data_IF_600074060206
#
_entry.id   IF_600074060206
#
_cell.length_a   1.000
_cell.length_b   1.000
_cell.length_c   1.000
_cell.angle_alpha   90.00
_cell.angle_beta   90.00
_cell.angle_gamma   90.00
#
_symmetry.space_group_name_H-M   'P 1'
#
loop_
_entity.id
_entity.type
_entity.pdbx_description
1 polymer ?
#
# COMPACT_ATOMS: atom_id res chain seq x y z
N UNK A 1 -8.98 -38.91 -6.43
CA UNK A 1 -10.47 -38.47 -6.69
C UNK A 1 -9.94 -37.48 -5.80
N UNK A 2 -9.07 -36.83 -6.27
CA UNK A 2 -8.47 -35.21 -5.88
C UNK A 2 -9.10 -34.40 -6.17
N UNK A 3 -10.53 -33.83 -5.64
CA UNK A 3 -11.05 -33.19 -6.29
C UNK A 3 -10.46 -31.47 -5.90
N UNK A 4 -9.67 -30.98 -7.29
CA UNK A 4 -9.10 -29.58 -7.46
C UNK A 4 -10.35 -28.46 -7.45
N UNK A 5 -10.76 -28.79 -6.28
CA UNK A 5 -11.41 -27.28 -6.37
C UNK A 5 -10.78 -25.94 -6.53
N UNK A 6 -10.94 -25.80 -7.37
CA UNK A 6 -10.34 -24.30 -7.96
C UNK A 6 -10.77 -23.33 -6.91
N UNK A 7 -10.43 -23.14 -5.41
CA UNK A 7 -10.88 -21.91 -4.91
C UNK A 7 -9.60 -20.51 -5.70
N UNK A 8 -9.71 -19.92 -6.60
CA UNK A 8 -9.44 -19.05 -7.06
C UNK A 8 -8.77 -18.29 -5.96
N UNK A 9 -7.63 -18.46 -5.53
CA UNK A 9 -6.66 -17.73 -4.75
C UNK A 9 -6.67 -16.26 -5.02
N UNK A 10 -7.24 -15.79 -4.32
CA UNK A 10 -7.06 -13.93 -4.53
C UNK A 10 -5.44 -13.64 -3.97
N UNK A 11 -4.56 -13.49 -4.38
CA UNK A 11 -3.08 -13.05 -4.21
C UNK A 11 -2.78 -11.65 -4.22
N UNK A 12 -2.09 -10.91 -2.98
CA UNK A 12 -1.57 -9.94 -3.35
C UNK A 12 -0.33 -10.03 -2.85
N UNK A 13 0.93 -9.98 -3.94
CA UNK A 13 2.11 -10.30 -3.74
C UNK A 13 2.74 -8.88 -3.41
N UNK A 14 3.52 -8.53 -3.06
CA UNK A 14 4.08 -7.25 -2.89
C UNK A 14 5.67 -7.31 -2.53
N UNK A 15 6.73 -7.35 -3.29
CA UNK A 15 8.11 -7.24 -3.31
C UNK A 15 9.15 -5.88 -3.18
N UNK A 16 10.51 -5.77 -2.85
CA UNK A 16 10.96 -4.02 -2.78
C UNK A 16 12.29 -4.74 -2.53
N UNK A 17 13.33 -3.67 -3.24
CA UNK A 17 14.70 -3.43 -3.20
C UNK A 17 15.22 -2.69 -2.64
N UNK A 18 13.83 -2.09 -1.08
CA UNK A 18 13.80 -0.73 -0.49
C UNK A 18 14.54 0.48 -1.38
N UNK A 19 15.55 0.43 -1.56
CA UNK A 19 15.70 2.06 -2.68
C UNK A 19 15.27 1.88 -4.11
N UNK A 20 15.49 2.83 -4.82
CA UNK A 20 15.59 2.79 -6.38
C UNK A 20 16.89 2.03 -6.44
N UNK A 21 17.08 1.20 -7.53
CA UNK A 21 18.33 0.28 -7.44
C UNK A 21 18.96 -0.55 -6.32
N UNK A 22 18.29 -0.69 -5.28
CA UNK A 22 18.29 -1.51 -4.10
C UNK A 22 20.08 -0.82 -3.64
N UNK A 23 21.04 -1.99 -3.77
CA UNK A 23 22.06 -1.56 -3.36
C UNK A 23 23.32 -1.08 -4.08
N UNK A 24 22.80 -0.96 -5.19
CA UNK A 24 23.15 -0.40 -6.70
C UNK A 24 24.72 -1.99 -6.99
N UNK A 25 24.52 -3.07 -5.76
CA UNK A 25 25.79 -3.72 -6.16
C UNK A 25 24.93 -4.79 -7.07
N UNK A 26 25.11 -5.56 -8.62
CA UNK A 26 25.06 -6.41 -9.14
C UNK A 26 26.32 -7.62 -8.89
N UNK A 27 25.39 -8.86 -9.05
CA UNK A 27 26.40 -9.75 -8.77
C UNK A 27 27.09 -10.25 -10.25
N UNK A 28 27.90 -11.31 -10.78
CA UNK A 28 28.18 -11.40 -11.61
C UNK A 28 27.33 -12.37 -12.89
N UNK A 29 26.47 -12.87 -11.90
CA UNK A 29 25.38 -13.47 -12.85
C UNK A 29 24.16 -12.69 -13.00
N UNK A 30 24.52 -11.14 -13.03
CA UNK A 30 23.57 -10.05 -13.16
C UNK A 30 22.21 -9.98 -12.03
N UNK A 31 22.65 -10.40 -11.14
CA UNK A 31 21.25 -10.23 -9.96
C UNK A 31 21.70 -8.93 -9.39
N UNK A 32 20.58 -7.80 -9.00
CA UNK A 32 20.80 -6.65 -8.53
C UNK A 32 20.05 -7.09 -6.93
N UNK A 33 21.50 -6.73 -6.00
CA UNK A 33 21.43 -6.89 -4.46
C UNK A 33 20.55 -5.45 -4.04
N UNK A 34 19.52 -6.20 -2.85
CA UNK A 34 18.79 -5.31 -2.24
C UNK A 34 19.52 -4.58 -1.51
N UNK A 35 18.77 -3.58 -0.97
CA UNK A 35 19.12 -2.68 0.37
C UNK A 35 18.46 -2.53 1.43
N UNK A 36 18.04 -3.75 1.98
CA UNK A 36 17.41 -3.92 3.00
C UNK A 36 17.60 -4.16 4.15
N UNK A 37 18.62 -4.15 4.70
CA UNK A 37 19.48 -3.59 5.57
C UNK A 37 19.60 -1.99 6.21
N UNK A 38 19.20 -1.63 5.67
CA UNK A 38 19.07 0.18 5.63
C UNK A 38 17.61 0.50 6.28
N UNK A 39 16.39 -0.51 6.56
CA UNK A 39 15.25 -0.60 7.39
C UNK A 39 15.54 -0.71 8.80
N UNK A 40 16.54 -1.61 9.17
CA UNK A 40 17.08 -1.18 10.19
C UNK A 40 16.99 -0.36 11.85
N UNK A 41 16.44 0.51 12.86
CA UNK A 41 17.57 1.52 13.55
C UNK A 41 19.02 1.28 13.98
N UNK A 42 19.50 2.25 13.07
CA UNK A 42 20.64 2.28 13.75
C UNK A 42 21.25 3.18 14.35
N UNK A 43 21.88 3.14 16.04
CA UNK A 43 22.31 3.85 16.90
C UNK A 43 23.02 5.13 16.22
N UNK A 44 24.09 5.43 15.27
CA UNK A 44 24.80 5.67 15.33
C UNK A 44 24.19 7.07 13.73
N UNK A 45 22.65 6.85 13.20
CA UNK A 45 22.81 7.65 12.21
C UNK A 45 21.90 9.26 13.08
N UNK A 46 22.73 10.00 12.89
CA UNK A 46 22.71 11.45 13.02
C UNK A 46 21.78 12.36 12.35
N UNK A 47 21.22 11.33 11.44
CA UNK A 47 20.11 12.08 10.51
C UNK A 47 18.73 11.96 10.19
N UNK A 48 18.01 10.99 11.04
CA UNK A 48 16.67 10.89 11.21
C UNK A 48 15.95 11.50 12.44
N UNK A 49 14.89 12.39 12.46
CA UNK A 49 14.08 13.14 13.87
C UNK A 49 13.40 12.11 14.72
N UNK A 50 13.58 11.04 14.27
CA UNK A 50 13.06 9.94 15.08
C UNK A 50 14.04 9.06 16.13
N UNK A 51 13.83 8.91 17.36
CA UNK A 51 14.69 8.22 18.16
C UNK A 51 14.58 6.63 17.53
N UNK A 52 15.79 6.03 17.49
CA UNK A 52 16.31 4.48 16.97
C UNK A 52 14.84 3.72 18.01
N UNK A 53 14.18 2.88 17.28
CA UNK A 53 13.08 1.81 17.27
C UNK A 53 14.30 0.88 18.10
N UNK A 54 14.10 0.39 19.59
CA UNK A 54 14.76 -0.77 20.14
C UNK A 54 14.92 -2.10 19.86
N UNK A 55 13.41 -2.26 19.51
CA UNK A 55 12.72 -3.60 18.93
C UNK A 55 13.47 -3.85 17.38
N UNK A 56 13.34 -2.47 16.58
CA UNK A 56 14.57 -2.62 14.99
C UNK A 56 16.20 -2.66 15.28
N UNK A 57 16.57 -3.19 16.03
CA UNK A 57 18.23 -2.82 15.93
C UNK A 57 18.72 -4.07 15.21
N UNK A 58 19.61 -3.97 14.32
CA UNK A 58 20.50 -4.62 13.76
C UNK A 58 20.69 -6.27 14.67
N UNK A 59 20.43 -7.06 14.28
CA UNK A 59 20.90 -8.52 14.31
C UNK A 59 21.20 -9.58 13.69
N UNK A 60 22.39 -10.20 13.65
CA UNK A 60 22.50 -11.62 12.97
C UNK A 60 21.20 -12.44 12.78
N UNK A 61 20.60 -12.54 11.79
CA UNK A 61 19.43 -13.67 11.11
C UNK A 61 18.24 -13.12 11.59
N UNK A 62 18.38 -11.51 12.05
CA UNK A 62 17.08 -11.24 12.20
C UNK A 62 16.84 -10.23 10.71
N UNK A 63 15.27 -9.90 10.72
CA UNK A 63 14.50 -9.97 9.53
C UNK A 63 14.38 -8.30 10.10
N UNK A 64 14.46 -6.71 9.03
CA UNK A 64 13.99 -5.93 9.17
C UNK A 64 12.62 -5.44 9.37
N UNK A 65 12.34 -4.16 10.02
CA UNK A 65 10.84 -3.92 10.01
C UNK A 65 10.06 -3.48 8.77
N UNK A 66 9.34 -4.01 8.12
CA UNK A 66 8.67 -3.68 6.83
C UNK A 66 7.17 -2.29 6.81
N UNK A 67 7.01 -2.07 5.78
CA UNK A 67 5.82 -1.41 5.67
C UNK A 67 5.04 -1.88 4.50
N UNK A 68 5.70 -3.02 3.99
CA UNK A 68 4.94 -3.96 2.99
C UNK A 68 3.58 -4.40 3.72
N UNK A 69 2.05 -4.10 3.37
CA UNK A 69 1.11 -4.37 3.76
C UNK A 69 0.32 -5.30 2.89
N UNK A 70 0.83 -6.48 2.13
CA UNK A 70 -0.26 -6.79 1.16
C UNK A 70 -1.79 -7.39 1.63
N UNK A 71 -2.46 -6.60 1.58
CA UNK A 71 -4.03 -7.26 2.10
C UNK A 71 -5.27 -7.72 1.08
N UNK A 72 -5.98 -8.65 1.77
CA UNK A 72 -6.82 -9.43 0.95
C UNK A 72 -7.91 -9.26 2.15
N UNK A 73 -9.29 -9.10 1.85
CA UNK A 73 -10.97 -8.72 2.54
C UNK A 73 -11.82 -9.98 1.55
N UNK A 74 -12.37 -10.86 2.36
CA UNK A 74 -13.04 -11.70 1.61
C UNK A 74 -14.79 -11.70 2.74
N UNK A 75 -15.42 -11.72 1.97
CA UNK A 75 -16.73 -12.38 2.71
C UNK A 75 -16.60 -13.41 3.82
N UNK A 76 -17.23 -13.10 5.25
CA UNK A 76 -17.27 -13.87 6.55
C UNK A 76 -18.33 -15.23 6.29
N UNK A 77 -19.18 -14.40 5.34
CA UNK A 77 -20.35 -15.75 5.35
C UNK A 77 -20.55 -16.05 3.86
N UNK A 78 -20.25 -17.47 3.35
CA UNK A 78 -20.26 -18.06 2.12
C UNK A 78 -19.21 -17.44 1.22
N UNK A 79 -19.42 -17.94 -0.11
CA UNK A 79 -18.53 -17.33 -0.97
C UNK A 79 -19.06 -16.01 -2.06
N UNK A 80 -20.15 -15.52 -1.53
CA UNK A 80 -21.08 -14.59 -2.49
C UNK A 80 -20.63 -13.47 -1.51
N UNK A 81 -20.02 -12.32 -2.53
CA UNK A 81 -19.70 -10.86 -2.10
C UNK A 81 -18.51 -10.45 -2.67
N UNK A 82 -18.03 -9.54 -2.09
CA UNK A 82 -17.19 -8.66 -2.50
C UNK A 82 -15.73 -8.97 -1.74
N UNK A 83 -15.13 -9.45 -2.29
CA UNK A 83 -13.39 -9.75 -2.69
C UNK A 83 -13.09 -8.32 -2.74
N UNK A 84 -11.50 -8.52 -1.76
CA UNK A 84 -10.40 -7.14 -2.31
C UNK A 84 -9.33 -7.54 -1.74
N UNK A 85 -8.63 -7.17 -2.98
CA UNK A 85 -6.97 -7.23 -2.69
C UNK A 85 -6.59 -6.17 -3.03
N UNK A 86 -5.30 -5.19 -2.09
CA UNK A 86 -4.62 -4.08 -2.15
C UNK A 86 -3.06 -4.55 -1.77
N UNK A 87 -2.46 -3.75 -2.66
CA UNK A 87 -1.23 -3.74 -2.14
C UNK A 87 -0.33 -1.79 -2.33
N UNK A 88 0.18 -1.45 -1.45
CA UNK A 88 0.73 -0.32 -1.91
C UNK A 88 2.01 -0.25 -1.99
N UNK A 89 2.23 0.83 -2.39
CA UNK A 89 3.99 1.29 -2.30
C UNK A 89 4.19 2.46 -1.94
N UNK A 90 5.82 2.93 -1.21
CA UNK A 90 5.96 4.07 -0.34
C UNK A 90 5.97 3.98 0.82
N UNK A 91 6.65 3.01 1.11
CA UNK A 91 6.50 3.32 2.44
C UNK A 91 6.09 2.99 3.72
N UNK A 92 6.62 3.91 4.67
CA UNK A 92 5.12 3.74 5.74
C UNK A 92 3.89 4.62 5.26
N UNK A 93 3.73 5.45 4.24
CA UNK A 93 1.88 5.66 4.29
C UNK A 93 1.43 4.13 3.34
N UNK A 94 1.94 3.33 3.20
CA UNK A 94 1.23 2.05 2.70
C UNK A 94 -0.12 1.61 3.36
N UNK A 95 0.32 1.94 4.48
CA UNK A 95 -1.04 1.68 5.65
C UNK A 95 -2.32 2.41 5.65
N UNK A 96 -1.50 3.88 5.86
CA UNK A 96 -2.39 4.77 5.36
C UNK A 96 -3.41 4.78 3.88
N UNK A 97 -2.93 4.25 3.19
CA UNK A 97 -3.21 4.60 1.55
C UNK A 97 -4.12 3.23 1.24
N UNK A 98 -3.47 2.07 1.96
CA UNK A 98 -4.79 0.73 1.97
C UNK A 98 -6.20 1.04 2.84
N UNK A 99 -5.47 1.87 3.95
CA UNK A 99 -6.68 1.57 5.00
C UNK A 99 -8.14 2.52 4.52
N UNK A 100 -7.32 3.87 3.63
CA UNK A 100 -8.47 4.76 3.27
C UNK A 100 -8.84 3.76 1.86
N UNK A 101 -8.49 3.28 1.15
CA UNK A 101 -8.86 2.72 0.28
C UNK A 101 -10.23 1.69 0.29
N UNK A 102 -9.64 0.79 1.44
CA UNK A 102 -10.57 -0.29 2.11
C UNK A 102 -12.02 0.66 2.80
N UNK A 103 -11.97 1.66 3.90
CA UNK A 103 -13.17 2.44 4.13
C UNK A 103 -13.95 2.80 2.56
N UNK A 104 -13.32 3.02 1.75
CA UNK A 104 -14.16 3.63 0.82
C UNK A 104 -14.82 2.77 -0.28
N UNK A 105 -14.19 1.65 -0.47
CA UNK A 105 -14.82 0.67 -1.30
C UNK A 105 -15.74 -0.32 -0.01
N UNK A 106 -15.91 -0.37 1.27
CA UNK A 106 -16.22 -1.33 2.41
C UNK A 106 -17.70 -0.49 2.68
N UNK A 107 -17.53 0.56 3.28
CA UNK A 107 -17.75 1.91 3.91
C UNK A 107 -19.01 2.51 3.33
N UNK A 108 -18.20 3.24 2.44
CA UNK A 108 -18.72 4.49 1.15
C UNK A 108 -19.33 3.27 0.20
N UNK A 109 -19.77 2.59 -0.01
CA UNK A 109 -19.61 1.53 -0.94
C UNK A 109 -18.91 1.65 -2.39
N UNK A 110 -18.24 2.68 -2.47
CA UNK A 110 -17.59 3.32 -3.57
C UNK A 110 -16.85 1.96 -4.32
N UNK A 111 -17.13 2.50 -6.01
CA UNK A 111 -16.08 1.71 -7.20
C UNK A 111 -14.82 1.91 -6.80
N UNK A 112 -13.73 0.54 -7.01
CA UNK A 112 -12.47 0.14 -6.56
C UNK A 112 -11.98 1.87 -7.49
N UNK A 113 -12.51 1.88 -8.44
CA UNK A 113 -11.64 3.07 -9.18
C UNK A 113 -11.45 4.24 -8.73
N UNK A 114 -12.87 5.07 -8.43
CA UNK A 114 -12.92 5.73 -7.65
C UNK A 114 -12.20 6.21 -6.35
N UNK A 115 -12.64 4.83 -5.34
CA UNK A 115 -11.59 4.83 -3.97
C UNK A 115 -10.28 5.15 -4.52
N UNK A 116 -9.73 4.75 -5.56
CA UNK A 116 -8.51 4.55 -5.93
C UNK A 116 -7.88 6.68 -5.91
N UNK A 117 -8.59 6.70 -6.97
CA UNK A 117 -8.66 8.12 -7.11
C UNK A 117 -8.93 9.35 -6.23
N UNK A 118 -9.62 8.92 -5.07
CA UNK A 118 -9.88 10.05 -4.32
C UNK A 118 -8.60 10.22 -3.38
N UNK A 119 -7.99 11.60 -3.06
CA UNK A 119 -7.26 12.12 -2.71
C UNK A 119 -7.12 11.24 -0.91
N UNK A 120 -5.99 10.93 -0.56
CA UNK A 120 -5.43 10.23 0.97
C UNK A 120 -4.50 11.39 1.72
N UNK A 121 -4.66 11.22 2.70
CA UNK A 121 -4.13 11.75 4.03
C UNK A 121 -3.38 11.00 4.64
N UNK A 122 -2.18 11.41 5.32
CA UNK A 122 -1.19 10.46 6.44
C UNK A 122 -0.73 11.13 7.12
N UNK A 123 -1.09 10.48 8.99
CA UNK A 123 -0.60 11.48 9.97
C UNK A 123 1.13 11.05 10.09
N UNK A 124 1.79 12.18 9.83
CA UNK A 124 2.88 12.19 10.20
C UNK A 124 3.23 12.13 11.57
N UNK A 125 3.60 11.47 12.48
CA UNK A 125 4.18 11.63 14.29
C UNK A 125 4.93 12.78 14.63
N UNK A 126 6.09 12.72 13.75
CA UNK A 126 7.32 13.16 14.22
C UNK A 126 7.75 13.74 12.56
N UNK A 127 7.58 15.03 12.60
CA UNK A 127 7.35 16.66 13.25
C UNK A 127 5.70 15.73 13.21
N UNK A 128 5.26 16.29 14.04
CA UNK A 128 3.20 16.56 13.88
C UNK A 128 2.62 17.10 12.87
N UNK A 129 2.49 16.50 11.74
CA UNK A 129 2.09 17.47 10.42
C UNK A 129 1.47 15.99 9.94
N UNK A 130 0.16 16.39 9.23
CA UNK A 130 -1.21 15.60 8.37
C UNK A 130 -0.68 15.99 6.98
N UNK A 131 0.23 14.88 6.46
CA UNK A 131 0.30 14.98 4.85
C UNK A 131 -0.92 14.84 4.05
N UNK A 132 -0.89 15.57 2.92
CA UNK A 132 -2.47 15.35 2.21
C UNK A 132 -1.43 15.10 0.50
N UNK A 133 -2.28 14.50 -0.42
CA UNK A 133 -2.01 14.33 -1.83
C UNK A 133 -2.17 15.89 -2.67
N UNK A 134 -1.88 15.70 -4.09
CA UNK A 134 -2.52 16.55 -5.15
C UNK A 134 -4.22 16.37 -4.73
N UNK A 135 -4.54 15.40 -4.96
CA UNK A 135 -6.31 14.84 -5.18
C UNK A 135 -7.17 15.20 -4.23
N UNK A 136 -6.63 15.67 -2.73
CA UNK A 136 -7.26 16.01 -1.57
C UNK A 136 -7.93 17.43 -1.97
N UNK A 137 -9.22 17.26 -1.51
CA UNK A 137 -9.96 18.69 -1.55
C UNK A 137 -9.45 20.33 -0.85
N UNK A 138 -9.10 21.15 -1.41
CA UNK A 138 -9.06 22.43 -0.56
C UNK A 138 -9.85 22.44 0.52
N UNK A 139 -11.08 22.53 0.24
CA UNK A 139 -12.06 22.42 0.96
C UNK A 139 -12.11 21.95 2.42
N UNK A 140 -11.67 20.52 2.06
CA UNK A 140 -11.11 19.47 3.20
C UNK A 140 -9.94 20.03 3.83
N UNK A 141 -8.91 20.48 3.20
CA UNK A 141 -7.84 20.79 3.50
C UNK A 141 -8.24 21.92 4.58
N UNK A 142 -9.01 23.26 4.08
CA UNK A 142 -9.63 24.34 4.91
C UNK A 142 -10.09 24.15 6.64
N UNK A 143 -10.98 22.64 6.05
CA UNK A 143 -11.93 21.91 7.87
C UNK A 143 -10.77 21.68 8.43
N UNK A 144 -9.91 20.90 7.95
CA UNK A 144 -8.53 20.19 8.75
C UNK A 144 -7.52 21.31 9.72
N UNK A 145 -7.14 22.26 8.92
CA UNK A 145 -6.50 23.56 9.50
C UNK A 145 -7.17 24.16 10.50
N UNK A 146 -8.98 24.43 10.04
CA UNK A 146 -9.16 25.07 11.09
C UNK A 146 -9.63 24.16 12.30
N UNK A 147 -9.51 22.81 12.31
CA UNK A 147 -9.28 21.79 13.40
C UNK A 147 -8.28 21.76 14.24
N UNK A 148 -7.31 22.37 14.11
CA UNK A 148 -5.85 22.79 14.61
C UNK A 148 -4.94 21.51 13.70
N UNK A 149 -5.01 21.08 12.45
CA UNK A 149 -3.88 20.03 11.95
C UNK A 149 -2.90 21.20 11.41
N UNK A 150 -1.35 20.75 11.44
CA UNK A 150 -0.44 21.03 10.52
C UNK A 150 -0.80 20.36 9.07
N UNK A 151 -1.08 20.83 8.37
CA UNK A 151 -1.43 20.40 6.88
C UNK A 151 -0.33 20.99 5.63
N UNK A 152 0.10 19.71 5.22
CA UNK A 152 1.52 19.76 4.61
C UNK A 152 0.95 19.30 3.21
N UNK A 153 0.71 19.72 1.82
CA UNK A 153 0.83 19.28 0.60
C UNK A 153 1.76 18.68 0.08
N UNK A 154 1.98 17.04 -0.15
CA UNK A 154 2.60 16.51 -1.15
C UNK A 154 2.39 15.83 -2.40
N UNK A 155 3.33 15.28 -3.47
CA UNK A 155 2.71 15.21 -4.93
C UNK A 155 1.94 13.94 -4.56
N UNK A 156 2.77 12.81 -4.52
CA UNK A 156 2.00 11.51 -4.19
C UNK A 156 2.16 11.33 -2.93
N UNK A 157 1.19 10.45 -2.24
CA UNK A 157 1.25 10.06 -0.89
C UNK A 157 2.08 8.73 -0.54
N UNK A 158 0.66 7.67 -2.03
CA UNK A 158 0.83 6.57 -2.08
C UNK A 158 0.62 5.78 -3.08
N UNK A 159 1.13 5.06 -3.86
CA UNK A 159 0.28 4.14 -4.82
C UNK A 159 -0.43 2.94 -4.41
N UNK A 160 -1.72 2.76 -4.18
CA UNK A 160 -2.21 1.48 -4.12
C UNK A 160 -2.99 0.84 -5.45
N UNK A 161 -2.27 -0.56 -5.35
CA UNK A 161 -3.36 -1.46 -6.71
C UNK A 161 -4.31 -2.16 -5.90
N UNK A 162 -5.14 -2.67 -6.97
CA UNK A 162 -6.15 -3.44 -6.41
C UNK A 162 -6.56 -4.49 -7.28
N UNK A 163 -7.05 -5.29 -7.02
CA UNK A 163 -8.28 -5.79 -7.34
C UNK A 163 -9.38 -6.00 -6.47
N UNK A 164 -10.68 -5.80 -7.12
CA UNK A 164 -11.96 -6.44 -6.74
C UNK A 164 -12.73 -7.81 -7.74
N UNK A 165 -12.85 -8.76 -6.99
CA UNK A 165 -13.84 -9.68 -7.48
C UNK A 165 -15.69 -9.41 -7.11
N UNK A 166 -16.49 -9.34 -7.48
CA UNK A 166 -17.69 -9.84 -7.29
C UNK A 166 -18.70 -10.78 -8.06
N UNK A 167 -18.46 -11.71 -7.42
CA UNK A 167 -19.00 -13.13 -7.82
C UNK A 167 -18.27 -13.39 -9.03
N UNK A 168 -19.01 -13.28 -10.59
CA UNK A 168 -17.61 -13.81 -11.50
C UNK A 168 -16.84 -12.76 -12.23
N UNK A 169 -16.90 -11.07 -11.81
CA UNK A 169 -16.24 -10.65 -12.19
C UNK A 169 -15.17 -10.00 -11.42
N UNK A 170 -13.95 -9.87 -11.41
CA UNK A 170 -13.01 -9.65 -11.67
C UNK A 170 -12.21 -8.51 -12.39
N UNK A 171 -12.45 -7.20 -11.83
CA UNK A 171 -11.23 -5.74 -11.71
C UNK A 171 -10.54 -5.79 -11.68
N UNK A 172 -9.78 -5.75 -12.07
CA UNK A 172 -8.30 -5.15 -11.58
C UNK A 172 -8.06 -3.44 -11.93
N UNK A 173 -7.67 -3.12 -11.01
CA UNK A 173 -7.79 -1.29 -10.87
C UNK A 173 -6.39 -0.93 -10.76
N UNK A 174 -5.54 -0.15 -11.48
CA UNK A 174 -4.27 0.57 -11.20
C UNK A 174 -4.62 2.17 -10.57
N UNK A 175 -3.72 2.21 -9.55
CA UNK A 175 -3.50 3.98 -9.15
C UNK A 175 -3.41 4.87 -10.27
N UNK A 176 -4.56 5.95 -10.04
CA UNK A 176 -4.06 6.71 -11.18
C UNK A 176 -2.93 7.61 -11.38
N UNK A 177 -2.39 7.49 -10.19
CA UNK A 177 -0.81 8.34 -10.43
C UNK A 177 -0.28 7.90 -10.72
N UNK A 178 -0.06 6.49 -10.95
CA UNK A 178 0.67 5.41 -11.37
C UNK A 178 0.90 5.85 -13.01
N UNK A 179 2.04 5.64 -13.65
CA UNK A 179 2.23 6.40 -15.31
C UNK A 179 2.31 4.81 -15.49
N UNK A 180 3.27 4.03 -15.02
CA UNK A 180 3.98 2.79 -16.26
C UNK A 180 2.71 1.51 -15.18
N UNK A 181 1.92 1.63 -14.43
CA UNK A 181 0.80 0.52 -14.02
C UNK A 181 -0.07 0.20 -14.96
N UNK A 182 -0.38 -1.27 -15.20
CA UNK A 182 -1.76 -1.54 -16.00
C UNK A 182 -2.77 -2.71 -15.29
N UNK A 183 -4.21 -2.91 -15.60
CA UNK A 183 -5.19 -3.26 -15.05
C UNK A 183 -5.64 -3.50 -15.63
N UNK A 184 -6.38 -4.91 -16.07
CA UNK A 184 -7.50 -6.04 -16.43
C UNK A 184 -8.64 -5.87 -16.01
N UNK A 185 -9.89 -6.08 -16.22
CA UNK A 185 -11.06 -6.02 -15.87
C UNK A 185 -11.17 -7.65 -17.08
N UNK A 186 -11.60 -9.13 -15.90
CA UNK A 186 -11.71 -10.77 -16.27
C UNK A 186 -13.29 -10.90 -16.01
N UNK A 187 -14.21 -11.60 -17.03
CA UNK A 187 -15.61 -12.32 -16.30
C UNK A 187 -14.97 -13.57 -16.55
N UNK A 188 -15.50 -14.13 -15.17
CA UNK A 188 -15.39 -16.03 -15.25
C UNK A 188 -16.24 -16.36 -15.96
N UNK A 189 -16.82 -17.04 -17.28
CA UNK A 189 -17.21 -17.96 -17.26
C UNK A 189 -17.29 -18.83 -16.39
N UNK A 190 -18.12 -19.22 -15.84
CA UNK A 190 -18.59 -20.82 -15.11
C UNK A 190 -18.81 -21.58 -16.12
N UNK A 191 -18.43 -22.56 -16.17
CA UNK A 191 -19.31 -23.52 -17.12
C UNK A 191 -19.96 -24.05 -16.49
#
# INVERSE_FOLDING_TARGET
MVVRRLVLSLQSPFSSLNRPFGSRIVTPSGILLNSQILDFSWSNKTQTSQPPNPHNVIQPGKRPLSFLVPTAVRPRLGLCGTYVALGSSNGDRALSGITQVLMNVLSSRKNLSDSLAYGRLHPQLQPDTLLVDSEFLEEDVEVLQFKGHQVQRVDVLSLVEGTRRTNDLIIGVKDPRSADASALTMSMNMP
#
